data_IF_821847414168
#
_entry.id   IF_821847414168
#
_cell.length_a   1.000
_cell.length_b   1.000
_cell.length_c   1.000
_cell.angle_alpha   90.00
_cell.angle_beta   90.00
_cell.angle_gamma   90.00
#
_symmetry.space_group_name_H-M   'P 1'
#
loop_
_entity.id
_entity.type
_entity.pdbx_description
1 polymer ?
#
# COMPACT_ATOMS: atom_id res chain seq x y z
N UNK A 1 75.23 -29.71 16.97
CA UNK A 1 74.70 -30.84 15.94
C UNK A 1 73.51 -30.87 15.71
N UNK A 2 73.08 -30.37 14.66
CA UNK A 2 71.93 -30.87 13.60
C UNK A 2 70.40 -29.68 14.14
N UNK A 3 69.84 -29.98 13.68
CA UNK A 3 69.11 -29.00 12.41
C UNK A 3 68.58 -28.76 11.93
N UNK A 4 68.20 -27.06 11.83
CA UNK A 4 67.18 -26.64 10.32
C UNK A 4 65.99 -26.98 9.97
N UNK A 5 64.96 -26.35 9.89
CA UNK A 5 63.70 -26.12 9.16
C UNK A 5 63.15 -24.41 9.32
N UNK A 6 63.33 -24.00 9.01
CA UNK A 6 62.43 -22.32 8.32
C UNK A 6 61.34 -22.93 7.50
N UNK A 7 59.91 -22.37 7.22
CA UNK A 7 58.80 -22.65 6.53
C UNK A 7 58.16 -22.01 6.52
N UNK A 8 58.01 -20.69 6.14
CA UNK A 8 56.90 -20.08 5.48
C UNK A 8 55.44 -19.56 5.91
N UNK A 9 55.70 -17.79 6.46
CA UNK A 9 54.51 -17.79 5.91
C UNK A 9 53.02 -17.68 5.22
N UNK A 10 51.90 -17.11 5.73
CA UNK A 10 51.08 -16.50 5.01
C UNK A 10 50.03 -15.80 6.29
N UNK A 11 49.94 -14.68 5.84
CA UNK A 11 49.03 -13.26 5.80
C UNK A 11 47.71 -14.10 4.62
N UNK A 12 46.51 -14.10 5.64
CA UNK A 12 45.19 -14.26 4.63
C UNK A 12 44.40 -13.68 5.62
N UNK A 13 43.71 -12.32 5.57
CA UNK A 13 42.38 -11.64 5.66
C UNK A 13 41.60 -12.83 5.55
N UNK A 14 40.25 -13.15 6.22
CA UNK A 14 39.26 -13.99 6.04
C UNK A 14 38.61 -13.53 7.06
N UNK A 15 37.78 -12.28 7.20
CA UNK A 15 36.26 -11.38 7.41
C UNK A 15 35.42 -12.20 7.98
N UNK A 16 34.97 -11.61 9.24
CA UNK A 16 33.65 -11.94 9.44
C UNK A 16 32.13 -12.12 8.57
N UNK A 17 32.60 -13.38 8.14
CA UNK A 17 31.20 -13.42 7.11
C UNK A 17 30.09 -13.80 8.04
N UNK A 18 29.11 -12.71 8.74
CA UNK A 18 27.95 -12.35 9.27
C UNK A 18 27.66 -11.45 9.54
N UNK A 19 27.82 -9.97 8.63
CA UNK A 19 26.89 -9.12 8.66
C UNK A 19 25.85 -9.03 7.51
N UNK A 20 24.83 -10.16 7.66
CA UNK A 20 23.29 -9.90 6.86
C UNK A 20 23.50 -8.88 6.81
N UNK A 21 23.50 -8.31 5.50
CA UNK A 21 23.00 -6.89 5.87
C UNK A 21 21.61 -6.94 5.94
N UNK A 22 20.67 -6.31 6.89
CA UNK A 22 19.25 -5.58 6.56
C UNK A 22 19.09 -4.82 5.72
N UNK A 23 18.68 -5.39 4.27
CA UNK A 23 18.18 -4.50 3.49
C UNK A 23 16.97 -3.94 4.26
N UNK A 24 16.85 -3.10 5.11
CA UNK A 24 15.96 -2.25 5.39
C UNK A 24 15.86 -1.42 4.22
N UNK A 25 15.11 -1.10 3.36
CA UNK A 25 14.81 -0.64 2.49
C UNK A 25 13.22 0.65 3.15
N UNK A 26 13.70 1.32 4.47
CA UNK A 26 12.97 2.39 4.93
C UNK A 26 13.22 3.29 4.37
N UNK A 27 12.28 3.85 3.07
CA UNK A 27 11.58 4.48 3.65
C UNK A 27 10.67 5.13 2.27
N UNK A 28 10.03 3.98 1.67
CA UNK A 28 8.68 4.20 0.45
C UNK A 28 7.42 4.18 1.21
N UNK A 29 7.03 5.32 2.29
CA UNK A 29 6.35 5.66 2.97
C UNK A 29 5.33 6.03 2.44
N UNK A 30 4.46 4.68 2.12
CA UNK A 30 3.04 4.45 1.62
C UNK A 30 2.39 5.31 2.91
N UNK A 31 1.47 6.77 2.41
CA UNK A 31 0.55 7.18 2.97
C UNK A 31 -0.90 6.66 2.01
N UNK A 32 -0.96 5.50 1.92
CA UNK A 32 -1.95 4.60 1.44
C UNK A 32 -3.54 4.49 2.27
N UNK A 33 -4.14 4.69 1.64
CA UNK A 33 -5.41 4.36 2.53
C UNK A 33 -5.77 2.75 3.37
N UNK A 34 -4.77 2.32 2.08
CA UNK A 34 -4.33 0.73 2.85
C UNK A 34 -3.61 0.35 3.55
N UNK A 35 -2.59 1.26 3.67
CA UNK A 35 -1.83 0.97 4.82
C UNK A 35 -2.03 1.60 6.31
N UNK A 36 -2.70 2.72 5.76
CA UNK A 36 -3.46 3.22 7.95
C UNK A 36 -4.32 2.31 7.71
N UNK A 37 -5.06 1.47 6.81
CA UNK A 37 -6.37 0.31 7.03
C UNK A 37 -5.63 -0.81 8.00
N UNK A 38 -4.27 -1.30 7.22
CA UNK A 38 -3.85 -2.46 7.86
C UNK A 38 -3.28 -2.12 9.33
N UNK A 39 -2.97 -0.82 10.01
CA UNK A 39 -2.90 -0.60 11.25
C UNK A 39 -3.38 -1.30 12.30
N UNK A 40 -4.84 -1.66 11.65
CA UNK A 40 -6.21 -1.86 13.06
C UNK A 40 -6.67 -3.20 12.15
N UNK A 41 -5.47 -4.14 11.54
CA UNK A 41 -5.40 -5.67 11.68
C UNK A 41 -5.62 -6.35 13.53
N UNK A 42 -6.29 -7.31 13.22
CA UNK A 42 -6.70 -7.90 14.75
C UNK A 42 -8.07 -6.97 15.21
N UNK A 43 -7.93 -5.64 15.23
CA UNK A 43 -9.32 -4.52 16.26
C UNK A 43 -10.23 -6.25 15.76
N UNK A 44 -11.25 -6.21 17.43
CA UNK A 44 -11.93 -7.29 17.56
C UNK A 44 -13.29 -6.55 16.86
N UNK A 45 -14.00 -7.41 15.94
CA UNK A 45 -15.48 -7.20 15.13
C UNK A 45 -16.59 -6.82 16.70
N UNK A 46 -17.45 -5.64 16.42
CA UNK A 46 -18.29 -5.03 17.38
C UNK A 46 -19.38 -4.80 16.30
N UNK A 47 -20.37 -5.41 16.67
CA UNK A 47 -21.79 -4.82 15.95
C UNK A 47 -22.09 -3.16 16.71
N UNK A 48 -22.17 -2.32 15.20
CA UNK A 48 -22.43 -0.90 15.51
C UNK A 48 -20.82 -0.18 15.48
N UNK A 49 -19.77 -1.19 16.01
CA UNK A 49 -18.10 -0.06 16.58
C UNK A 49 -18.34 0.46 15.18
N UNK A 50 -17.45 1.53 15.65
CA UNK A 50 -16.23 2.73 15.10
C UNK A 50 -15.47 3.27 15.14
N UNK A 51 -14.78 2.41 16.03
CA UNK A 51 -13.52 2.42 16.86
C UNK A 51 -12.48 1.55 17.34
N UNK A 52 -10.98 1.98 17.36
CA UNK A 52 -9.80 0.94 16.87
C UNK A 52 -10.13 0.43 18.36
N UNK A 53 -11.17 0.53 19.49
CA UNK A 53 -11.80 -0.99 20.61
C UNK A 53 -12.59 -1.68 19.72
N UNK A 54 -13.17 -1.84 18.86
CA UNK A 54 -14.13 -3.10 18.26
C UNK A 54 -14.91 -1.95 16.30
N UNK A 55 -14.81 -2.82 15.80
CA UNK A 55 -15.14 -2.04 14.52
C UNK A 55 -16.49 -3.52 13.91
N UNK A 56 -17.81 -2.66 13.24
CA UNK A 56 -18.07 -3.78 12.06
C UNK A 56 -17.76 -3.20 10.96
N UNK A 57 -18.20 -3.84 9.70
CA UNK A 57 -17.76 -3.26 8.35
C UNK A 57 -17.58 -2.38 7.91
N UNK A 58 -18.89 -2.05 7.99
CA UNK A 58 -18.98 -0.20 7.49
C UNK A 58 -18.62 1.17 8.30
N UNK A 59 -18.26 0.65 9.82
CA UNK A 59 -17.99 1.33 10.74
C UNK A 59 -16.31 1.05 10.71
N UNK A 60 -15.58 0.14 10.28
CA UNK A 60 -14.33 -0.08 10.04
C UNK A 60 -13.99 0.98 8.55
N UNK A 61 -14.61 0.99 7.67
CA UNK A 61 -14.34 1.64 6.76
C UNK A 61 -14.86 3.40 6.85
N UNK A 62 -15.73 3.45 7.17
CA UNK A 62 -16.30 5.12 7.79
C UNK A 62 -15.17 5.76 8.81
N UNK A 63 -14.59 4.70 9.86
CA UNK A 63 -13.01 5.05 10.66
C UNK A 63 -11.99 5.74 9.53
N UNK A 64 -11.55 4.67 8.95
CA UNK A 64 -10.55 4.76 7.96
C UNK A 64 -10.64 5.79 6.64
N UNK A 65 -11.89 6.08 6.09
CA UNK A 65 -11.79 7.22 5.00
C UNK A 65 -11.85 8.44 5.83
N UNK A 66 -12.51 8.14 6.91
CA UNK A 66 -12.43 10.04 7.80
C UNK A 66 -11.25 10.13 7.99
N UNK A 67 -9.93 9.54 7.90
CA UNK A 67 -9.08 10.11 8.05
C UNK A 67 -8.12 10.84 7.38
N UNK A 68 -8.84 10.24 5.64
CA UNK A 68 -8.67 11.12 4.39
C UNK A 68 -9.55 11.80 3.98
N UNK A 69 -10.30 12.76 4.83
CA UNK A 69 -11.35 13.45 4.73
C UNK A 69 -12.23 13.18 3.78
N UNK A 70 -12.75 11.93 3.44
CA UNK A 70 -14.08 11.15 3.19
C UNK A 70 -15.03 10.73 3.72
N UNK A 71 -15.96 11.48 3.85
CA UNK A 71 -17.40 10.63 4.76
C UNK A 71 -18.09 9.53 3.90
N UNK A 72 -17.81 8.38 4.39
CA UNK A 72 -18.79 7.62 4.13
C UNK A 72 -19.96 7.20 5.18
N UNK A 73 -21.24 6.98 4.52
CA UNK A 73 -22.37 6.86 5.05
C UNK A 73 -22.02 5.90 5.97
N UNK A 74 -23.14 5.90 7.14
CA UNK A 74 -22.53 4.43 8.47
C UNK A 74 -22.89 3.17 8.05
N UNK A 75 -24.07 2.78 7.40
CA UNK A 75 -24.59 1.66 7.01
C UNK A 75 -23.93 1.01 5.70
N UNK A 76 -23.74 -0.09 5.65
CA UNK A 76 -23.06 -1.01 4.47
C UNK A 76 -23.90 -0.89 2.97
N UNK A 77 -25.33 -0.66 3.31
CA UNK A 77 -26.42 -0.46 2.24
C UNK A 77 -25.85 0.85 1.74
N UNK A 78 -26.01 2.03 2.60
CA UNK A 78 -25.90 3.27 1.93
C UNK A 78 -24.45 3.72 1.42
N UNK A 79 -23.75 2.78 2.11
CA UNK A 79 -22.19 2.76 0.84
C UNK A 79 -21.92 2.16 -0.29
N UNK A 80 -22.57 1.41 -0.32
CA UNK A 80 -23.08 0.45 -1.78
C UNK A 80 -23.88 1.44 -2.35
N UNK A 81 -24.84 2.02 -2.15
CA UNK A 81 -25.69 2.96 -2.92
C UNK A 81 -25.27 3.86 -3.54
N UNK A 82 -24.78 4.71 -2.69
CA UNK A 82 -23.68 6.33 -2.83
C UNK A 82 -22.83 6.53 -3.59
N UNK A 83 -21.74 5.27 -3.31
CA UNK A 83 -20.70 4.93 -4.14
C UNK A 83 -20.64 5.13 -5.63
N UNK A 84 -19.41 5.23 -6.21
CA UNK A 84 -19.15 5.12 -7.82
C UNK A 84 -19.64 4.34 -8.29
N UNK A 85 -20.16 3.60 -9.24
CA UNK A 85 -20.42 1.97 -9.36
C UNK A 85 -18.51 1.70 -9.92
N UNK A 86 -17.82 1.16 -9.95
CA UNK A 86 -17.12 0.00 -10.77
C UNK A 86 -16.83 -1.33 -10.86
N UNK A 87 -16.41 -1.52 -12.21
CA UNK A 87 -16.26 -2.72 -12.69
C UNK A 87 -15.18 -3.36 -11.88
N UNK A 88 -15.32 -4.98 -11.44
CA UNK A 88 -14.71 -5.81 -11.10
C UNK A 88 -13.30 -5.99 -11.23
N UNK A 89 -12.78 -5.87 -12.68
CA UNK A 89 -12.13 -5.94 -13.69
C UNK A 89 -10.82 -4.72 -13.81
N UNK A 90 -11.90 -3.70 -12.97
CA UNK A 90 -10.71 -2.04 -12.89
C UNK A 90 -10.88 -1.80 -11.58
N UNK A 91 -11.05 -2.64 -10.33
CA UNK A 91 -10.62 -2.37 -9.24
C UNK A 91 -9.22 -2.05 -9.12
N UNK A 92 -9.30 -0.61 -8.15
CA UNK A 92 -7.79 0.07 -7.65
C UNK A 92 -7.61 -0.21 -6.26
N UNK A 93 -6.62 -0.70 -5.39
CA UNK A 93 -6.71 -0.46 -3.81
C UNK A 93 -7.57 1.36 -3.83
N UNK A 94 -8.21 0.81 -2.43
CA UNK A 94 -9.21 1.78 -1.86
C UNK A 94 -10.53 1.53 -2.03
N UNK A 95 -10.62 0.90 -3.49
CA UNK A 95 -12.29 0.86 -4.23
C UNK A 95 -13.13 -0.14 -2.82
N UNK A 96 -13.98 0.14 -2.37
CA UNK A 96 -14.77 -0.91 -1.64
C UNK A 96 -15.86 -1.87 -2.72
N UNK A 97 -15.34 -3.29 -1.99
CA UNK A 97 -16.04 -4.53 -2.22
C UNK A 97 -17.01 -4.60 -1.29
N UNK A 98 -18.48 -5.09 -1.85
CA UNK A 98 -19.84 -5.26 -1.48
C UNK A 98 -20.29 -7.01 -1.73
N UNK A 99 -20.64 -7.37 -0.24
CA UNK A 99 -20.81 -8.78 -0.94
C UNK A 99 -22.48 -8.91 0.41
N UNK A 100 -23.25 -9.63 -0.07
CA UNK A 100 -24.45 -10.40 0.11
C UNK A 100 -24.49 -11.23 0.84
N UNK A 101 -24.33 -11.18 2.32
CA UNK A 101 -23.69 -12.67 3.18
C UNK A 101 -24.83 -12.88 4.13
N UNK A 102 -26.37 -12.16 3.97
CA UNK A 102 -27.46 -12.47 4.21
C UNK A 102 -28.36 -12.52 3.94
N UNK A 103 -28.29 -12.63 2.71
CA UNK A 103 -29.40 -12.81 1.42
C UNK A 103 -30.18 -11.42 1.43
N UNK A 104 -30.29 -10.25 1.99
CA UNK A 104 -30.98 -9.38 1.72
C UNK A 104 -30.27 -7.95 1.14
N UNK A 105 -29.13 -8.18 0.53
CA UNK A 105 -28.69 -7.26 -0.26
C UNK A 105 -27.46 -7.31 0.22
N UNK A 106 -26.99 -6.24 -0.17
CA UNK A 106 -25.19 -5.25 0.67
C UNK A 106 -25.41 -5.37 2.21
N UNK A 107 -24.86 -6.37 2.42
CA UNK A 107 -24.57 -6.54 4.12
C UNK A 107 -23.36 -6.92 4.47
N UNK A 108 -22.04 -6.91 3.96
CA UNK A 108 -21.05 -7.02 4.41
C UNK A 108 -19.97 -5.79 3.25
N UNK A 109 -19.18 -5.39 3.86
CA UNK A 109 -18.24 -4.86 2.75
C UNK A 109 -16.76 -4.37 3.35
N UNK A 110 -15.59 -4.21 2.33
CA UNK A 110 -14.66 -4.26 2.49
C UNK A 110 -13.78 -3.29 1.76
N UNK A 111 -12.11 -3.15 1.61
CA UNK A 111 -11.74 -2.41 1.06
C UNK A 111 -10.93 -2.90 0.15
N UNK A 112 -10.61 -2.98 -1.27
CA UNK A 112 -10.11 -3.61 -1.78
C UNK A 112 -8.24 -2.78 -1.92
N UNK A 113 -7.47 -4.19 -1.53
CA UNK A 113 -6.10 -3.69 -1.64
C UNK A 113 -4.81 -4.45 -2.39
N UNK A 114 -5.38 -4.71 -3.71
CA UNK A 114 -4.53 -5.34 -4.52
C UNK A 114 -4.55 -6.74 -4.57
N UNK A 115 -3.84 -7.52 -5.87
CA UNK A 115 -4.29 -8.80 -5.74
C UNK A 115 -5.55 -10.13 -5.83
N UNK A 116 -6.30 -9.31 -5.58
CA UNK A 116 -7.27 -9.60 -5.87
C UNK A 116 -8.10 -10.05 -4.30
N UNK A 117 -7.20 -9.24 -3.22
CA UNK A 117 -7.84 -9.53 -2.07
C UNK A 117 -7.99 -8.02 -1.28
N UNK A 118 -8.54 -8.10 -0.15
CA UNK A 118 -9.56 -7.16 0.39
C UNK A 118 -9.18 -6.86 2.18
N UNK A 119 -9.14 -5.88 2.73
CA UNK A 119 -9.39 -5.52 4.11
C UNK A 119 -10.86 -5.62 4.58
N UNK A 120 -10.96 -5.95 5.76
CA UNK A 120 -12.42 -5.71 6.17
C UNK A 120 -12.71 -6.16 7.61
N UNK A 121 -13.71 -5.97 8.46
CA UNK A 121 -13.75 -6.28 9.88
C UNK A 121 -14.60 -7.65 9.90
N UNK A 122 -14.23 -9.00 10.10
CA UNK A 122 -14.80 -9.74 9.84
C UNK A 122 -15.41 -10.30 11.46
N UNK A 123 -16.52 -10.55 11.32
CA UNK A 123 -17.39 -10.37 12.60
C UNK A 123 -16.51 -11.95 13.12
N UNK A 124 -16.24 -13.20 12.92
CA UNK A 124 -15.27 -14.37 13.48
C UNK A 124 -14.19 -13.76 14.00
N UNK A 125 -13.11 -12.93 12.75
CA UNK A 125 -11.63 -12.75 13.48
C UNK A 125 -11.47 -11.29 13.58
N UNK A 126 -12.39 -10.49 13.54
CA UNK A 126 -11.77 -8.47 13.50
C UNK A 126 -11.16 -8.30 12.06
N UNK A 127 -11.00 -7.42 12.40
CA UNK A 127 -10.50 -6.17 10.96
C UNK A 127 -9.20 -7.30 10.55
N UNK A 128 -9.42 -7.95 9.18
CA UNK A 128 -8.43 -8.83 8.67
C UNK A 128 -8.42 -9.31 7.34
N UNK A 129 -7.51 -9.33 6.33
CA UNK A 129 -7.35 -9.50 5.25
C UNK A 129 -8.15 -11.04 4.48
N UNK A 130 -8.74 -10.76 3.23
CA UNK A 130 -9.73 -12.02 3.19
C UNK A 130 -9.35 -11.96 1.15
N UNK A 131 -9.61 -12.99 0.68
CA UNK A 131 -8.82 -12.85 -0.74
C UNK A 131 -10.61 -13.19 -1.56
N UNK A 132 -11.04 -12.36 -2.47
CA UNK A 132 -12.10 -12.30 -3.56
C UNK A 132 -12.17 -13.59 -4.24
N UNK A 133 -11.44 -14.39 -4.10
CA UNK A 133 -11.57 -15.67 -5.11
C UNK A 133 -12.03 -16.88 -4.00
N UNK A 134 -11.80 -16.39 -2.63
CA UNK A 134 -12.83 -17.51 -1.71
C UNK A 134 -14.17 -18.01 -1.73
N UNK A 135 -14.26 -18.85 -1.92
CA UNK A 135 -15.62 -19.65 -2.43
C UNK A 135 -17.17 -19.16 -1.48
N UNK A 136 -17.00 -18.24 -0.73
CA UNK A 136 -17.32 -17.71 0.43
C UNK A 136 -18.29 -16.60 0.10
N UNK A 137 -17.17 -15.58 -0.29
CA UNK A 137 -16.98 -14.28 -0.65
C UNK A 137 -17.09 -14.10 -2.30
N UNK A 138 -16.56 -14.81 -3.26
CA UNK A 138 -16.73 -15.21 -4.36
C UNK A 138 -18.21 -15.33 -5.11
N UNK A 139 -18.68 -15.78 -4.28
CA UNK A 139 -20.07 -16.63 -4.47
C UNK A 139 -21.20 -15.07 -4.16
N UNK A 140 -20.57 -14.27 -3.42
CA UNK A 140 -21.22 -13.41 -2.48
C UNK A 140 -21.26 -12.27 -3.09
N UNK A 141 -20.50 -11.73 -3.68
CA UNK A 141 -19.88 -10.36 -4.31
C UNK A 141 -21.17 -9.70 -5.36
N UNK A 142 -21.49 -8.46 -4.93
CA UNK A 142 -22.61 -8.12 -5.67
C UNK A 142 -21.82 -6.80 -6.06
N UNK A 143 -20.61 -6.14 -6.46
CA UNK A 143 -20.34 -5.27 -6.53
C UNK A 143 -19.19 -4.38 -5.94
N UNK A 144 -18.77 -3.50 -6.67
CA UNK A 144 -17.46 -2.43 -6.14
C UNK A 144 -17.71 -1.07 -6.26
N UNK A 145 -17.48 -0.19 -5.52
CA UNK A 145 -17.90 1.52 -5.13
C UNK A 145 -16.35 2.00 -5.33
N UNK A 146 -16.01 2.96 -6.41
CA UNK A 146 -15.29 4.36 -5.37
C UNK A 146 -15.96 5.22 -4.80
N UNK A 147 -14.88 5.58 -4.03
CA UNK A 147 -14.96 6.98 -3.12
C UNK A 147 -14.15 8.00 -3.50
N UNK A 148 -13.00 7.04 -3.65
CA UNK A 148 -12.19 8.19 -3.80
C UNK A 148 -11.90 9.05 -5.35
N UNK A 149 -11.92 10.07 -5.62
CA UNK A 149 -12.18 10.62 -7.05
C UNK A 149 -10.67 11.16 -7.13
N UNK A 150 -10.15 11.44 -8.33
CA UNK A 150 -8.75 11.75 -8.81
C UNK A 150 -8.14 12.93 -7.88
N UNK A 151 -9.15 14.24 -7.55
CA UNK A 151 -9.24 15.01 -7.12
C UNK A 151 -8.86 15.17 -5.52
N UNK A 152 -10.00 14.53 -5.22
CA UNK A 152 -9.99 13.92 -3.59
C UNK A 152 -8.83 13.90 -3.17
N UNK A 153 -8.19 12.35 -3.63
CA UNK A 153 -7.31 11.31 -3.76
C UNK A 153 -5.73 12.93 -3.47
N UNK A 154 -5.84 14.04 -4.49
CA UNK A 154 -5.19 15.33 -4.49
C UNK A 154 -5.35 15.75 -3.12
N UNK A 155 -6.49 15.84 -2.68
CA UNK A 155 -6.89 16.61 -1.08
C UNK A 155 -6.48 16.12 0.36
N UNK A 156 -6.81 14.96 0.03
CA UNK A 156 -6.31 13.97 0.93
C UNK A 156 -4.89 13.73 1.48
N UNK A 157 -4.15 13.77 0.38
CA UNK A 157 -2.45 13.73 0.25
C UNK A 157 -2.08 15.59 0.42
N UNK A 158 -2.63 16.59 0.46
CA UNK A 158 -2.41 17.79 0.96
C UNK A 158 -2.49 17.96 2.79
N UNK A 159 -3.01 17.09 3.20
CA UNK A 159 -3.71 17.05 4.82
C UNK A 159 -2.98 15.98 5.42
N UNK A 160 -2.41 14.61 5.03
CA UNK A 160 -0.96 14.42 5.80
C UNK A 160 0.33 15.05 5.77
N UNK A 161 0.93 15.13 6.54
CA UNK A 161 1.82 16.10 7.00
C UNK A 161 2.92 16.22 6.28
N UNK A 162 3.11 17.42 5.52
CA UNK A 162 4.23 16.81 4.04
C UNK A 162 5.91 16.75 5.22
N UNK A 163 6.02 15.67 4.94
CA UNK A 163 7.30 15.36 5.34
C UNK A 163 8.79 16.81 5.18
N UNK A 164 9.51 16.74 6.15
CA UNK A 164 10.79 17.36 5.60
C UNK A 164 11.07 17.08 4.46
N UNK A 165 11.53 18.19 3.47
CA UNK A 165 12.13 17.34 2.03
C UNK A 165 11.34 17.13 0.73
N UNK A 166 10.22 16.75 1.18
CA UNK A 166 8.91 16.25 0.61
C UNK A 166 8.30 17.14 -0.71
N UNK A 167 8.94 16.98 -2.16
CA UNK A 167 8.41 17.34 -2.99
C UNK A 167 6.87 17.15 -3.83
N UNK A 168 6.77 16.19 -3.87
CA UNK A 168 5.19 15.28 -4.48
C UNK A 168 5.34 14.51 -3.70
N UNK A 169 4.17 13.82 -4.32
CA UNK A 169 3.69 12.46 -4.54
C UNK A 169 3.39 11.40 -5.90
N UNK A 170 4.34 10.27 -5.95
CA UNK A 170 3.46 9.76 -7.57
C UNK A 170 2.54 8.66 -6.59
N UNK A 171 1.67 8.49 -8.11
CA UNK A 171 0.44 7.67 -7.94
C UNK A 171 1.10 6.55 -8.52
N UNK A 172 0.95 5.48 -8.57
CA UNK A 172 0.55 4.08 -9.79
C UNK A 172 -0.50 3.54 -9.90
N UNK A 173 -0.62 3.99 -11.73
CA UNK A 173 -1.66 3.75 -12.18
C UNK A 173 -1.23 2.55 -13.19
N UNK A 174 -0.33 1.78 -13.34
CA UNK A 174 -0.16 0.63 -13.72
C UNK A 174 1.86 -0.04 -13.33
N UNK A 175 1.28 -1.24 -13.16
CA UNK A 175 2.52 -2.13 -12.69
C UNK A 175 3.91 -1.39 -13.32
N UNK A 176 4.72 -1.15 -12.23
CA UNK A 176 5.80 -0.69 -12.80
C UNK A 176 7.06 -0.61 -11.71
N UNK A 177 8.48 -0.95 -12.35
CA UNK A 177 9.18 -1.59 -11.29
C UNK A 177 10.03 -0.14 -10.25
N UNK A 178 10.10 -0.72 -9.00
CA UNK A 178 10.71 0.19 -8.16
C UNK A 178 12.04 -0.50 -8.38
N UNK A 179 13.02 0.63 -8.56
CA UNK A 179 14.58 0.71 -8.63
C UNK A 179 15.27 1.25 -7.10
N UNK A 180 16.57 0.65 -6.79
CA UNK A 180 17.31 1.19 -6.09
C UNK A 180 18.27 1.86 -6.75
N UNK A 181 19.12 2.92 -6.23
CA UNK A 181 20.42 3.24 -7.15
C UNK A 181 21.21 3.24 -5.67
N UNK A 182 22.69 2.91 -6.45
CA UNK A 182 23.98 3.29 -5.62
C UNK A 182 24.27 4.16 -5.95
N UNK A 183 25.51 4.39 -5.14
CA UNK A 183 26.36 5.86 -5.13
C UNK A 183 27.14 6.01 -6.53
N UNK A 184 26.83 5.11 -7.03
CA UNK A 184 27.47 5.07 -8.93
C UNK A 184 26.41 4.91 -9.95
N UNK A 185 25.90 5.19 -9.81
CA UNK A 185 24.30 5.58 -9.80
C UNK A 185 23.53 4.28 -10.95
N UNK A 186 24.27 3.21 -10.21
CA UNK A 186 23.59 2.02 -10.81
C UNK A 186 22.39 1.39 -10.38
N UNK A 187 21.18 1.14 -10.98
CA UNK A 187 19.69 0.35 -11.04
C UNK A 187 19.86 -1.20 -10.43
N UNK A 188 19.36 -1.27 -9.50
CA UNK A 188 19.01 -2.31 -8.95
C UNK A 188 17.45 -2.96 -8.97
N UNK A 189 16.98 -3.67 -9.12
CA UNK A 189 15.95 -4.32 -8.94
C UNK A 189 15.05 -4.61 -7.54
N UNK A 190 14.17 -3.98 -7.42
CA UNK A 190 13.50 -3.78 -6.27
C UNK A 190 12.46 -5.07 -5.98
N UNK A 191 11.32 -4.37 -7.06
CA UNK A 191 10.11 -5.04 -7.08
C UNK A 191 8.95 -4.46 -8.50
N UNK A 192 8.02 -4.82 -8.21
CA UNK A 192 7.20 -4.32 -8.69
C UNK A 192 6.26 -3.76 -7.97
N UNK A 193 5.77 -2.43 -8.33
CA UNK A 193 4.79 -1.50 -7.45
C UNK A 193 3.37 -1.58 -8.66
N UNK A 194 2.32 -1.98 -7.48
CA UNK A 194 1.14 -2.62 -8.34
C UNK A 194 0.22 -1.07 -8.52
N UNK A 195 -1.07 -0.92 -9.44
CA UNK A 195 -2.01 0.15 -9.42
C UNK A 195 -2.57 -0.08 -7.76
N UNK A 196 -2.55 1.68 -7.66
CA UNK A 196 -2.85 2.10 -6.37
C UNK A 196 -2.02 2.56 -5.68
N UNK A 197 -0.81 1.72 -5.92
CA UNK A 197 0.47 2.25 -4.43
C UNK A 197 0.53 3.49 -4.85
N UNK A 198 1.37 4.15 -3.81
CA UNK A 198 1.45 5.86 -3.49
C UNK A 198 3.00 5.97 -2.78
N UNK A 199 3.92 6.39 -3.53
CA UNK A 199 5.03 7.05 -2.45
C UNK A 199 5.53 8.35 -2.62
N UNK A 200 5.86 9.20 -1.84
CA UNK A 200 6.23 10.20 -1.61
C UNK A 200 7.42 10.49 -2.42
N UNK A 201 7.80 11.77 -2.93
CA UNK A 201 8.98 12.10 -3.53
C UNK A 201 9.65 13.11 -2.68
N UNK A 202 10.83 13.29 -2.89
CA UNK A 202 12.07 13.82 -2.34
C UNK A 202 12.74 14.83 -3.82
N UNK A 203 12.82 14.20 -4.31
CA UNK A 203 13.84 14.97 -5.56
C UNK A 203 13.11 14.36 -7.00
N UNK A 204 13.45 14.80 -8.10
CA UNK A 204 13.45 14.73 -9.52
C UNK A 204 15.00 14.66 -10.31
N UNK A 205 15.62 13.95 -11.16
CA UNK A 205 16.75 13.74 -12.00
C UNK A 205 16.21 12.74 -13.33
N UNK A 206 17.12 13.35 -14.21
CA UNK A 206 17.05 13.15 -15.82
C UNK A 206 17.54 12.22 -15.82
N UNK A 207 18.56 11.07 -14.96
CA UNK A 207 18.87 9.79 -15.49
C UNK A 207 17.71 9.04 -16.08
N UNK A 208 18.31 7.83 -16.77
CA UNK A 208 17.03 6.64 -17.39
C UNK A 208 15.61 7.33 -17.80
N UNK A 209 15.44 8.62 -18.65
CA UNK A 209 14.60 8.85 -19.12
C UNK A 209 13.76 9.71 -17.54
N UNK A 210 14.07 9.92 -16.91
CA UNK A 210 13.07 10.78 -16.01
C UNK A 210 13.22 9.91 -14.89
N UNK A 211 13.56 10.40 -13.14
CA UNK A 211 13.37 9.17 -12.35
C UNK A 211 13.14 10.21 -11.05
N UNK A 212 11.81 10.11 -9.83
CA UNK A 212 11.17 10.41 -8.88
C UNK A 212 12.17 9.33 -7.79
N UNK A 213 13.04 10.18 -6.81
CA UNK A 213 13.61 9.49 -5.81
C UNK A 213 12.30 9.54 -4.63
N UNK A 214 11.89 8.15 -4.25
CA UNK A 214 11.65 7.41 -2.87
C UNK A 214 11.38 8.04 -1.79
N UNK A 215 12.60 8.89 -1.42
CA UNK A 215 13.27 8.02 -0.36
C UNK A 215 14.16 7.05 -0.70
N UNK A 216 15.02 7.42 0.42
CA UNK A 216 16.06 5.60 1.36
C UNK A 216 17.07 5.08 -0.35
N UNK A 217 17.33 6.31 -1.07
CA UNK A 217 17.69 5.74 -2.67
C UNK A 217 16.70 4.85 -3.44
N UNK A 218 15.42 4.92 -3.30
CA UNK A 218 14.81 3.98 -4.21
C UNK A 218 14.26 5.47 -5.23
N UNK A 219 13.73 4.60 -6.22
CA UNK A 219 13.71 5.66 -7.54
C UNK A 219 12.94 4.27 -8.16
N UNK A 220 11.78 5.92 -9.18
CA UNK A 220 10.33 4.88 -9.60
C UNK A 220 10.53 6.15 -10.81
N UNK A 221 10.96 5.31 -12.27
CA UNK A 221 10.65 5.71 -13.63
C UNK A 221 9.88 6.74 -13.99
N UNK A 222 9.86 8.12 -14.44
CA UNK A 222 8.89 8.70 -14.97
C UNK A 222 8.51 8.46 -16.13
N UNK A 223 7.41 7.61 -15.85
CA UNK A 223 6.14 7.06 -16.81
C UNK A 223 4.86 7.89 -17.09
N UNK A 224 4.28 8.63 -17.90
CA UNK A 224 3.36 8.86 -17.94
C UNK A 224 1.82 8.12 -17.88
N UNK A 225 2.11 7.42 -18.60
CA UNK A 225 0.88 6.52 -18.74
C UNK A 225 1.38 5.24 -17.91
N UNK A 226 1.76 5.29 -16.23
CA UNK A 226 2.08 4.48 -15.62
C UNK A 226 1.97 4.74 -14.24
N UNK A 227 2.11 6.33 -14.38
CA UNK A 227 2.22 7.09 -12.67
C UNK A 227 1.63 8.32 -13.13
N UNK A 228 0.98 8.82 -11.76
CA UNK A 228 0.99 10.72 -12.10
C UNK A 228 1.70 11.09 -10.67
N UNK A 229 2.18 12.26 -11.20
CA UNK A 229 3.27 12.66 -9.68
C UNK A 229 2.13 14.16 -9.71
N UNK A 230 2.10 14.06 -8.22
CA UNK A 230 1.15 15.72 -7.61
C UNK A 230 2.38 16.15 -6.92
N UNK A 231 2.88 17.48 -6.94
CA UNK A 231 3.92 18.38 -6.29
C UNK A 231 3.23 18.63 -4.84
N UNK A 232 3.89 18.62 -3.99
CA UNK A 232 2.90 19.26 -2.82
C UNK A 232 2.62 21.09 -3.18
N UNK A 233 1.78 21.53 -2.52
CA UNK A 233 1.57 22.65 -2.49
C UNK A 233 2.68 23.96 -2.50
#
# INVERSE_FOLDING_TARGET
>A
MKKAARVILAIMLSIPFLFMVKTTAIAAENEDIVDYAKNFIGTPYKWGGTTPQGFDCSGFLQYVFKEFNVQLPRRCADQFYQGESVDRNSLVPGDLVFFNTNNQGPSHVGMYIGNNEFIHASSSKGVTISNLDMSYYKTRYIGAKRYLNNEQVKSAYAATPVKSGQIGTVYVKKKINLWQRDDENKLTFVRVLNPGETYRVYSFDNLYGGQYNLGSKLYITNMPDYIDYIPVP
#
